data_IF_443389988866
#
_entry.id   IF_443389988866
#
_cell.length_a   1.000
_cell.length_b   1.000
_cell.length_c   1.000
_cell.angle_alpha   90.00
_cell.angle_beta   90.00
_cell.angle_gamma   90.00
#
_symmetry.space_group_name_H-M   'P 1'
#
loop_
_entity.id
_entity.type
_entity.pdbx_description
1 polymer ?
#
# COMPACT_ATOMS: atom_id res chain seq x y z
N UNK A 1 18.89 30.28 -6.17
CA UNK A 1 19.94 29.31 -5.63
C UNK A 1 20.56 28.93 -4.22
N UNK A 2 21.29 30.11 -3.70
CA UNK A 2 22.21 29.86 -2.19
C UNK A 2 20.70 29.44 -1.25
N UNK A 3 19.97 30.67 -1.13
CA UNK A 3 18.35 30.09 -0.22
C UNK A 3 17.61 29.30 -0.39
N UNK A 4 17.91 28.89 -1.42
CA UNK A 4 17.14 27.45 -2.13
C UNK A 4 18.10 26.64 -1.64
N UNK A 5 19.06 25.95 -2.07
CA UNK A 5 20.17 25.03 -1.45
C UNK A 5 19.87 25.08 0.27
N UNK A 6 20.27 26.05 0.84
CA UNK A 6 20.44 26.12 2.17
C UNK A 6 18.79 25.55 2.79
N UNK A 7 17.39 25.45 2.04
CA UNK A 7 16.50 25.20 2.60
C UNK A 7 16.13 24.19 2.26
N UNK A 8 17.02 23.35 0.88
CA UNK A 8 16.75 21.56 0.82
C UNK A 8 17.22 21.04 1.45
N UNK A 9 18.97 21.59 2.12
CA UNK A 9 19.24 20.87 3.44
C UNK A 9 18.42 20.82 4.81
N UNK A 10 17.96 21.68 5.07
CA UNK A 10 17.25 21.94 6.53
C UNK A 10 15.87 21.20 6.00
N UNK A 11 15.66 20.67 4.89
CA UNK A 11 14.29 20.12 4.22
C UNK A 11 14.80 18.48 4.28
N UNK A 12 16.14 18.25 4.09
CA UNK A 12 16.88 16.68 3.76
C UNK A 12 17.29 16.68 5.42
N UNK A 13 18.06 17.26 6.04
CA UNK A 13 18.13 17.34 7.89
C UNK A 13 16.47 17.27 8.41
N UNK A 14 15.73 17.29 8.16
CA UNK A 14 14.11 17.56 8.79
C UNK A 14 13.72 16.06 8.07
N UNK A 15 13.94 15.58 6.98
CA UNK A 15 13.78 14.15 6.80
C UNK A 15 13.92 13.05 7.67
N UNK A 16 15.14 13.61 7.86
CA UNK A 16 16.16 12.41 9.42
C UNK A 16 15.33 12.02 10.11
N UNK A 17 14.69 13.39 11.29
CA UNK A 17 14.29 13.35 12.01
C UNK A 17 12.63 12.31 12.19
N UNK A 18 12.72 11.76 13.29
CA UNK A 18 11.90 10.43 13.48
C UNK A 18 10.23 11.32 14.11
N UNK A 19 9.19 11.51 13.39
CA UNK A 19 8.12 12.43 13.46
C UNK A 19 6.89 11.25 14.29
N UNK A 20 6.83 10.12 13.61
CA UNK A 20 5.59 9.59 14.39
C UNK A 20 5.15 9.33 15.62
N UNK A 21 6.24 10.15 16.51
CA UNK A 21 5.64 10.29 18.15
C UNK A 21 4.73 11.77 17.86
N UNK A 22 4.80 12.59 17.00
CA UNK A 22 4.17 13.81 16.76
C UNK A 22 2.82 14.13 17.03
N UNK A 23 2.45 13.13 15.89
CA UNK A 23 0.67 13.50 15.77
C UNK A 23 0.02 12.99 17.34
N UNK A 24 -0.74 13.73 17.85
CA UNK A 24 -1.39 13.66 18.68
C UNK A 24 -3.05 12.95 18.39
N UNK A 25 -2.97 11.56 19.39
CA UNK A 25 -4.14 10.46 18.94
C UNK A 25 -5.62 11.08 19.82
N UNK A 26 -6.33 11.62 19.45
CA UNK A 26 -7.91 12.31 19.65
C UNK A 26 -8.88 10.88 19.64
N UNK A 27 -10.12 11.08 20.36
CA UNK A 27 -11.19 10.06 20.45
C UNK A 27 -10.81 8.62 20.83
N UNK A 28 -9.95 8.07 21.32
CA UNK A 28 -9.57 7.15 21.60
C UNK A 28 -9.85 6.53 23.12
N UNK A 29 -10.83 5.64 22.70
CA UNK A 29 -11.54 4.55 23.52
C UNK A 29 -10.37 3.61 24.90
N UNK A 30 -11.07 3.28 25.48
CA UNK A 30 -9.97 2.34 26.18
C UNK A 30 -9.63 1.03 25.43
N UNK A 31 -11.11 0.75 24.80
CA UNK A 31 -11.20 -1.03 23.83
C UNK A 31 -10.35 -0.26 22.71
N UNK A 32 -10.19 0.78 22.15
CA UNK A 32 -8.98 1.47 20.88
C UNK A 32 -7.80 1.31 21.15
N UNK A 33 -7.69 1.90 22.30
CA UNK A 33 -5.97 1.51 22.81
C UNK A 33 -5.57 0.20 23.21
N UNK A 34 -6.48 -0.46 24.19
CA UNK A 34 -6.27 -2.18 24.09
C UNK A 34 -5.87 -2.48 22.82
N UNK A 35 -6.96 -2.75 22.04
CA UNK A 35 -6.80 -3.63 20.69
C UNK A 35 -5.49 -3.00 20.22
N UNK A 36 -5.58 -1.76 19.88
CA UNK A 36 -3.98 -1.16 19.26
C UNK A 36 -2.80 -1.22 19.82
N UNK A 37 -3.14 -2.11 20.78
CA UNK A 37 -1.43 -2.07 21.80
C UNK A 37 -0.97 -3.53 21.12
N UNK A 38 0.51 -3.32 21.01
CA UNK A 38 1.74 -4.24 20.05
C UNK A 38 2.12 -5.47 21.28
N UNK A 39 1.34 -4.88 22.90
CA UNK A 39 1.50 -6.33 23.39
C UNK A 39 0.42 -7.19 23.58
N UNK A 40 -0.61 -7.00 23.05
CA UNK A 40 -1.97 -7.47 23.07
C UNK A 40 -1.71 -8.35 21.85
N UNK A 41 -1.71 -7.98 20.65
CA UNK A 41 -1.50 -8.18 19.09
C UNK A 41 0.06 -9.50 19.59
N UNK A 42 0.71 -9.14 20.42
CA UNK A 42 1.91 -10.49 20.74
C UNK A 42 1.58 -11.61 20.92
N UNK A 43 0.44 -11.18 22.29
CA UNK A 43 -0.22 -12.33 23.23
C UNK A 43 -1.07 -12.93 22.69
N UNK A 44 -1.74 -12.98 21.30
CA UNK A 44 -2.51 -13.81 20.56
C UNK A 44 -1.36 -14.22 19.27
N UNK A 45 -1.24 -15.95 19.88
CA UNK A 45 -0.74 -16.32 18.78
C UNK A 45 -1.52 -16.04 16.77
N UNK A 46 -0.59 -15.78 16.20
CA UNK A 46 -0.71 -15.34 15.12
C UNK A 46 -1.56 -16.60 14.22
N UNK A 47 -1.54 -17.71 14.20
CA UNK A 47 -2.66 -18.37 13.61
C UNK A 47 -3.75 -18.35 14.00
N UNK A 48 -4.36 -18.20 15.01
CA UNK A 48 -5.64 -17.52 16.21
C UNK A 48 -6.16 -16.33 15.21
N UNK A 49 -5.32 -15.11 15.87
CA UNK A 49 -5.36 -14.09 15.05
C UNK A 49 -5.97 -14.27 13.64
N UNK A 50 -5.37 -14.67 13.22
CA UNK A 50 -5.72 -14.90 11.57
C UNK A 50 -6.81 -15.52 11.18
N UNK A 51 -7.16 -16.51 12.22
CA UNK A 51 -8.29 -17.09 11.73
C UNK A 51 -9.66 -16.67 12.34
N UNK A 52 -9.55 -16.04 13.46
CA UNK A 52 -10.21 -14.90 13.86
C UNK A 52 -10.75 -13.23 13.18
N UNK A 53 -9.87 -13.22 12.71
CA UNK A 53 -9.57 -12.01 11.48
C UNK A 53 -10.38 -12.62 9.86
N UNK A 54 -10.10 -13.90 9.73
CA UNK A 54 -10.86 -14.51 8.73
C UNK A 54 -12.10 -14.88 9.23
N UNK A 55 -12.87 -15.12 10.34
CA UNK A 55 -14.03 -15.53 11.07
C UNK A 55 -14.68 -14.24 10.77
N UNK A 56 -13.79 -12.84 11.13
CA UNK A 56 -14.58 -11.78 11.30
C UNK A 56 -15.43 -10.66 9.83
N UNK A 57 -14.43 -11.34 8.93
CA UNK A 57 -14.57 -11.03 7.31
C UNK A 57 -15.70 -11.99 6.97
N UNK A 58 -15.86 -13.50 7.50
CA UNK A 58 -17.27 -13.86 7.02
C UNK A 58 -18.23 -13.26 7.59
N UNK A 59 -18.12 -13.18 9.19
CA UNK A 59 -19.71 -12.53 9.78
C UNK A 59 -19.83 -11.30 9.44
N UNK A 60 -18.95 -10.26 8.60
CA UNK A 60 -19.02 -9.36 8.56
C UNK A 60 -19.82 -9.22 7.02
N UNK A 61 -19.83 -10.12 6.19
CA UNK A 61 -20.82 -10.54 4.85
C UNK A 61 -22.27 -10.68 5.53
N UNK A 62 -22.53 -11.21 6.51
CA UNK A 62 -23.96 -11.19 7.09
C UNK A 62 -24.79 -10.86 7.86
N UNK A 63 -23.65 -9.68 8.88
CA UNK A 63 -23.71 -8.94 9.71
C UNK A 63 -24.17 -7.16 9.55
N UNK A 64 -23.08 -6.91 8.32
CA UNK A 64 -23.05 -6.00 8.11
C UNK A 64 -22.93 -5.52 6.61
N UNK A 65 -24.75 -5.11 5.97
CA UNK A 65 -24.93 -4.48 4.76
C UNK A 65 -24.46 -4.02 3.99
N UNK A 66 -23.75 -2.86 4.26
CA UNK A 66 -22.96 -1.80 4.06
C UNK A 66 -21.19 -2.51 3.66
N UNK A 67 -20.76 -3.11 4.41
CA UNK A 67 -19.49 -3.52 3.94
C UNK A 67 -19.79 -4.46 2.87
N UNK A 68 -20.69 -5.41 2.68
CA UNK A 68 -21.50 -6.08 1.93
C UNK A 68 -21.71 -5.87 0.62
N UNK A 69 -22.54 -4.33 0.58
CA UNK A 69 -22.45 -3.78 -0.74
C UNK A 69 -21.47 -2.47 -1.26
N UNK A 70 -20.61 -2.99 0.00
CA UNK A 70 -19.14 -2.14 -0.90
C UNK A 70 -18.33 -2.80 -1.72
N UNK A 71 -17.94 -4.00 -0.42
CA UNK A 71 -17.36 -5.43 -1.33
C UNK A 71 -18.36 -6.10 -2.71
N UNK A 72 -19.36 -5.44 -2.89
CA UNK A 72 -19.50 -5.82 -4.29
C UNK A 72 -19.80 -5.14 -5.59
N UNK A 73 -19.57 -4.09 -4.93
CA UNK A 73 -19.76 -2.83 -5.88
C UNK A 73 -17.80 -2.70 -6.33
N UNK A 74 -16.90 -3.09 -5.15
CA UNK A 74 -15.23 -3.30 -5.65
C UNK A 74 -15.23 -4.43 -6.34
N UNK A 75 -16.25 -5.53 -6.79
CA UNK A 75 -15.88 -6.78 -7.48
C UNK A 75 -16.51 -6.34 -8.59
N UNK A 76 -17.29 -5.85 -8.38
CA UNK A 76 -18.46 -5.07 -10.37
C UNK A 76 -17.10 -4.48 -10.99
N UNK A 77 -16.55 -3.52 -10.18
CA UNK A 77 -15.57 -2.61 -10.82
C UNK A 77 -14.15 -2.89 -11.27
N UNK A 78 -13.68 -4.33 -10.15
CA UNK A 78 -12.94 -4.71 -10.93
C UNK A 78 -12.28 -6.24 -11.41
N UNK A 79 -13.46 -7.03 -11.69
CA UNK A 79 -14.09 -7.87 -12.76
C UNK A 79 -14.64 -8.01 -13.58
N UNK A 80 -16.01 -6.70 -13.40
CA UNK A 80 -16.70 -6.90 -13.80
C UNK A 80 -18.42 -7.31 -13.55
N UNK A 81 -17.99 -8.12 -12.70
CA UNK A 81 -19.16 -8.95 -12.50
C UNK A 81 -20.38 -8.71 -11.58
N UNK A 82 -21.81 -8.81 -12.27
CA UNK A 82 -23.14 -7.41 -11.82
C UNK A 82 -22.84 -8.46 -10.02
N UNK A 83 -23.27 -7.00 -9.46
CA UNK A 83 -23.45 -7.89 -7.85
C UNK A 83 -24.45 -8.40 -7.33
N UNK A 84 -25.54 -8.63 -8.97
CA UNK A 84 -26.65 -9.48 -8.26
C UNK A 84 -26.16 -11.03 -8.69
N UNK A 85 -25.04 -11.41 -8.90
CA UNK A 85 -24.42 -12.49 -9.94
C UNK A 85 -24.02 -13.15 -8.19
N UNK A 86 -24.27 -14.73 -8.78
CA UNK A 86 -24.25 -15.75 -7.44
C UNK A 86 -22.60 -15.82 -7.44
N UNK A 87 -21.89 -15.59 -8.71
CA UNK A 87 -20.02 -15.37 -8.50
C UNK A 87 -19.45 -13.79 -8.20
N UNK A 88 -20.30 -13.14 -8.22
CA UNK A 88 -20.05 -11.72 -7.61
C UNK A 88 -20.24 -11.92 -5.78
N UNK A 89 -21.02 -12.75 -5.66
CA UNK A 89 -20.71 -12.77 -4.43
C UNK A 89 -19.93 -13.61 -3.85
N UNK A 90 -19.21 -14.68 -4.54
CA UNK A 90 -18.37 -15.79 -3.90
C UNK A 90 -16.92 -14.46 -4.04
N UNK A 91 -16.71 -14.00 -4.41
CA UNK A 91 -15.27 -12.95 -4.85
C UNK A 91 -15.86 -11.99 -3.75
N UNK A 92 -17.10 -11.39 -3.69
CA UNK A 92 -17.12 -10.00 -2.94
C UNK A 92 -17.06 -10.59 -1.25
N UNK A 93 -17.54 -11.80 -0.78
CA UNK A 93 -17.34 -12.41 0.43
C UNK A 93 -15.53 -12.68 0.59
N UNK A 94 -15.36 -13.38 -0.35
CA UNK A 94 -13.68 -13.69 -0.49
C UNK A 94 -12.78 -12.57 0.18
N UNK A 95 -13.22 -11.44 -0.35
CA UNK A 95 -12.56 -9.98 -0.15
C UNK A 95 -12.69 -9.20 1.31
N UNK A 96 -13.90 -9.49 1.37
CA UNK A 96 -14.19 -9.40 3.38
C UNK A 96 -13.38 -9.84 4.01
N UNK A 97 -13.19 -11.10 3.80
CA UNK A 97 -12.12 -12.01 4.81
C UNK A 97 -10.64 -11.44 4.06
N UNK A 98 -10.26 -11.35 3.37
CA UNK A 98 -9.04 -10.60 2.59
C UNK A 98 -8.48 -9.45 3.60
N UNK A 99 -9.42 -8.60 3.04
CA UNK A 99 -9.43 -7.07 4.00
C UNK A 99 -9.60 -7.44 5.37
N UNK A 100 -10.10 -8.35 6.02
CA UNK A 100 -9.89 -8.19 7.14
C UNK A 100 -8.88 -9.19 8.35
N UNK A 101 -7.99 -9.99 6.97
CA UNK A 101 -6.84 -10.82 7.39
C UNK A 101 -5.64 -9.91 6.84
N UNK A 102 -5.96 -8.79 5.94
CA UNK A 102 -4.57 -7.63 5.78
C UNK A 102 -4.72 -7.01 6.78
N UNK A 103 -5.71 -6.39 7.07
CA UNK A 103 -6.15 -5.32 8.43
C UNK A 103 -5.27 -5.98 9.15
N UNK A 104 -5.44 -7.55 10.25
CA UNK A 104 -4.99 -8.08 11.33
C UNK A 104 -3.40 -8.16 11.01
N UNK A 105 -2.90 -8.43 9.98
CA UNK A 105 -1.22 -8.75 9.56
C UNK A 105 -0.74 -6.95 9.61
N UNK A 106 -1.31 -6.26 9.54
CA UNK A 106 -0.90 -4.81 9.38
C UNK A 106 -0.26 -4.87 10.96
N UNK A 107 -1.79 -4.88 11.92
CA UNK A 107 -1.06 -4.94 13.36
C UNK A 107 -0.13 -5.51 13.95
N UNK A 108 0.36 -6.48 12.75
CA UNK A 108 0.97 -7.67 13.48
C UNK A 108 2.91 -7.00 12.41
N UNK A 109 3.28 -6.15 12.53
CA UNK A 109 4.62 -5.52 11.59
C UNK A 109 5.55 -6.39 11.83
N UNK A 110 5.61 -6.65 13.50
CA UNK A 110 7.40 -8.14 13.48
C UNK A 110 6.99 -9.71 12.64
N UNK A 111 5.98 -9.69 11.80
CA UNK A 111 5.94 -11.04 11.02
C UNK A 111 6.31 -10.76 10.02
N UNK A 112 6.43 -9.55 9.47
CA UNK A 112 7.43 -9.30 7.93
C UNK A 112 8.76 -9.42 8.23
N UNK A 113 9.23 -9.14 9.19
CA UNK A 113 10.95 -9.26 9.20
C UNK A 113 11.71 -10.59 8.83
N UNK A 114 10.91 -11.43 8.67
CA UNK A 114 11.29 -12.90 8.28
C UNK A 114 10.33 -13.29 7.09
N UNK A 115 9.76 -12.47 6.11
CA UNK A 115 9.15 -12.47 4.90
C UNK A 115 10.26 -12.83 4.02
N UNK A 116 9.81 -14.00 3.38
CA UNK A 116 10.60 -14.07 1.98
C UNK A 116 10.68 -13.14 1.20
N UNK A 117 11.78 -12.75 0.52
CA UNK A 117 11.37 -11.70 -1.00
C UNK A 117 11.89 -11.98 -1.87
N UNK A 118 11.39 -12.39 -2.74
CA UNK A 118 11.64 -12.98 -4.47
C UNK A 118 11.95 -11.84 -4.94
N UNK A 119 13.73 -12.10 -5.54
CA UNK A 119 13.78 -11.19 -6.33
C UNK A 119 14.67 -10.03 -5.63
N UNK A 120 15.01 -10.09 -4.40
CA UNK A 120 15.96 -9.43 -3.61
C UNK A 120 17.21 -9.49 -4.17
N UNK A 121 17.92 -10.23 -4.32
CA UNK A 121 19.13 -10.53 -5.29
C UNK A 121 19.18 -9.47 -6.60
N UNK A 122 18.12 -9.16 -7.33
CA UNK A 122 18.59 -8.20 -8.16
C UNK A 122 18.40 -7.10 -7.89
N UNK A 123 17.72 -6.93 -6.90
CA UNK A 123 17.15 -5.41 -6.40
C UNK A 123 18.54 -4.88 -5.55
N UNK A 124 19.46 -5.86 -4.90
CA UNK A 124 20.63 -5.38 -4.07
C UNK A 124 21.49 -5.10 -5.33
N UNK A 125 21.54 -6.16 -6.05
CA UNK A 125 22.65 -5.73 -8.02
C UNK A 125 22.29 -4.32 -8.06
N UNK A 126 20.72 -3.78 -8.32
CA UNK A 126 20.37 -2.76 -9.10
C UNK A 126 20.90 -1.31 -7.76
N UNK A 127 20.76 -1.85 -6.43
CA UNK A 127 21.49 -0.96 -5.51
C UNK A 127 23.17 -0.93 -5.68
N UNK A 128 23.71 -1.71 -6.02
CA UNK A 128 24.92 -1.57 -5.70
C UNK A 128 25.83 -0.92 -7.05
N UNK A 129 24.85 -0.53 -7.76
CA UNK A 129 25.62 0.60 -9.26
C UNK A 129 25.54 2.17 -8.32
N UNK A 130 24.90 1.99 -7.23
CA UNK A 130 25.13 3.38 -6.74
C UNK A 130 23.92 4.49 -6.65
N UNK A 131 23.59 4.45 -8.02
CA UNK A 131 21.95 4.37 -8.52
C UNK A 131 21.26 4.68 -7.87
N UNK A 132 20.84 5.76 -7.31
CA UNK A 132 19.37 5.74 -6.20
C UNK A 132 19.02 4.74 -7.19
N UNK A 133 17.66 4.17 -6.07
CA UNK A 133 16.62 2.80 -6.17
C UNK A 133 15.03 3.48 -5.79
N UNK A 134 14.52 3.65 -6.95
CA UNK A 134 12.83 3.67 -7.30
C UNK A 134 11.79 2.18 -6.74
N UNK A 135 11.48 1.84 -5.54
CA UNK A 135 10.88 0.79 -5.46
C UNK A 135 9.34 1.28 -6.06
N UNK A 136 9.18 1.02 -7.08
CA UNK A 136 7.55 1.10 -7.70
C UNK A 136 6.94 0.33 -6.63
N UNK A 137 5.65 0.72 -6.27
CA UNK A 137 4.33 -0.29 -6.33
C UNK A 137 3.11 0.13 -6.56
N UNK A 138 1.99 -0.76 -7.01
CA UNK A 138 0.95 -0.25 -6.46
C UNK A 138 -0.05 -0.59 -4.99
N UNK A 139 -0.76 0.06 -4.50
CA UNK A 139 -1.93 -0.16 -3.15
C UNK A 139 -2.63 -1.51 -3.09
N UNK A 140 -1.51 -2.53 -3.36
CA UNK A 140 -2.10 -3.97 -3.21
C UNK A 140 -1.56 -5.36 -2.06
N UNK A 141 -2.29 -5.63 -1.49
CA UNK A 141 -1.78 -6.73 -0.80
C UNK A 141 -1.78 -5.38 0.83
N UNK A 142 -0.92 -5.92 1.71
CA UNK A 142 -0.23 -5.59 2.56
C UNK A 142 1.09 -4.48 2.76
N UNK A 143 1.02 -3.50 1.25
CA UNK A 143 1.80 -3.08 0.66
C UNK A 143 2.85 -2.65 1.38
N UNK A 144 3.17 -2.05 2.77
CA UNK A 144 4.04 -1.85 3.52
C UNK A 144 4.57 -3.11 4.20
N UNK A 145 4.54 -3.98 4.05
CA UNK A 145 4.97 -5.26 4.35
C UNK A 145 6.37 -5.42 3.71
N UNK A 146 6.39 -5.05 2.49
CA UNK A 146 8.19 -5.10 1.86
C UNK A 146 8.92 -3.47 2.23
N UNK A 147 8.25 -2.77 2.68
CA UNK A 147 9.14 -1.66 2.93
C UNK A 147 10.04 -1.87 4.20
N UNK A 148 8.73 -2.69 5.11
CA UNK A 148 9.46 -3.41 6.60
C UNK A 148 10.64 -4.47 6.71
N UNK A 149 10.04 -5.57 5.52
CA UNK A 149 10.82 -6.04 4.63
C UNK A 149 12.27 -5.68 4.80
N UNK A 150 12.25 -5.02 4.03
CA UNK A 150 13.87 -4.32 3.55
C UNK A 150 14.47 -3.74 4.42
N UNK A 151 13.82 -3.24 5.35
CA UNK A 151 14.20 -2.39 6.75
C UNK A 151 14.96 -3.12 7.51
N UNK A 152 14.17 -4.22 7.59
CA UNK A 152 14.63 -5.58 8.80
C UNK A 152 16.01 -6.13 8.15
N UNK A 153 15.94 -5.85 6.79
CA UNK A 153 17.87 -6.48 6.51
C UNK A 153 18.53 -5.27 6.20
N UNK A 154 18.46 -4.40 7.24
CA UNK A 154 19.48 -3.26 7.17
C UNK A 154 19.04 -1.92 6.19
N UNK A 155 18.00 -1.94 5.52
CA UNK A 155 18.07 -0.81 4.23
C UNK A 155 17.33 0.30 5.09
N UNK A 156 17.77 1.33 4.74
CA UNK A 156 17.13 2.61 4.92
C UNK A 156 16.39 2.83 3.96
N UNK A 157 15.02 3.14 4.06
CA UNK A 157 13.85 3.66 2.78
C UNK A 157 13.20 4.76 3.04
N UNK A 158 13.38 5.27 2.11
CA UNK A 158 12.71 6.70 2.32
C UNK A 158 11.19 6.88 1.48
N UNK A 159 10.18 6.54 2.12
CA UNK A 159 9.01 6.35 1.80
C UNK A 159 7.90 8.02 1.50
N UNK A 160 7.83 8.00 0.25
CA UNK A 160 6.67 8.92 -0.20
C UNK A 160 5.50 9.05 0.09
N UNK A 161 5.02 9.91 0.71
CA UNK A 161 4.11 9.59 2.16
C UNK A 161 4.10 10.29 3.55
N UNK A 162 3.16 10.04 4.10
CA UNK A 162 3.43 10.50 5.44
C UNK A 162 2.29 11.39 6.35
N UNK A 163 1.44 12.18 5.56
CA UNK A 163 0.45 12.52 5.64
C UNK A 163 -1.03 11.69 5.41
N UNK A 164 -1.24 10.93 6.10
CA UNK A 164 -2.55 9.67 6.21
C UNK A 164 -3.55 11.02 6.34
N UNK A 165 -4.59 10.67 5.54
CA UNK A 165 -5.57 11.13 6.03
C UNK A 165 -6.53 12.75 6.52
N UNK A 166 -6.15 13.44 6.36
CA UNK A 166 -6.81 14.42 6.66
C UNK A 166 -6.72 14.66 7.65
N UNK A 167 -7.86 15.61 8.47
CA UNK A 167 -8.31 15.58 9.75
C UNK A 167 -8.55 14.65 10.93
N UNK A 168 -9.14 13.53 10.21
CA UNK A 168 -9.31 11.99 10.77
C UNK A 168 -8.29 11.48 11.02
N UNK A 169 -7.41 11.42 10.26
CA UNK A 169 -6.55 10.24 10.20
C UNK A 169 -5.95 10.30 11.72
N UNK A 170 -6.07 10.82 13.03
CA UNK A 170 -5.42 10.45 13.94
C UNK A 170 -6.61 10.40 15.28
N UNK A 171 -7.62 9.86 14.73
CA UNK A 171 -8.75 10.12 15.53
C UNK A 171 -8.90 8.40 15.48
N UNK A 172 -9.57 7.97 16.85
CA UNK A 172 -10.31 6.47 17.06
C UNK A 172 -9.31 5.25 16.32
N UNK A 173 -9.70 4.30 16.30
CA UNK A 173 -9.11 3.11 15.39
C UNK A 173 -7.93 3.50 14.55
N UNK A 174 -8.63 4.38 13.92
CA UNK A 174 -7.70 4.36 12.44
C UNK A 174 -6.36 5.39 12.68
N UNK A 175 -6.26 5.95 13.58
CA UNK A 175 -5.33 7.43 14.81
C UNK A 175 -4.47 6.49 14.92
N UNK A 176 -4.91 5.20 15.77
CA UNK A 176 -3.78 4.20 16.56
C UNK A 176 -3.65 3.29 15.68
N UNK A 177 -3.93 2.92 14.65
CA UNK A 177 -3.17 2.15 13.10
C UNK A 177 -2.11 2.93 12.42
N UNK A 178 -2.92 3.91 12.38
CA UNK A 178 -1.51 4.85 11.63
C UNK A 178 -0.09 4.90 12.77
N UNK A 179 -0.84 5.85 13.59
CA UNK A 179 0.67 5.78 14.65
C UNK A 179 1.54 4.69 15.22
N UNK A 180 0.91 3.39 15.33
CA UNK A 180 1.41 2.33 15.33
C UNK A 180 2.25 1.87 13.48
N UNK A 181 1.63 2.20 12.59
CA UNK A 181 2.48 1.89 11.35
C UNK A 181 3.80 3.02 11.41
N UNK A 182 3.41 4.10 11.75
CA UNK A 182 4.09 5.21 11.48
C UNK A 182 5.49 4.84 12.14
N UNK A 183 5.26 4.95 13.69
CA UNK A 183 6.56 4.41 14.94
C UNK A 183 7.05 2.84 14.27
N UNK A 184 6.27 1.77 13.60
CA UNK A 184 7.19 0.49 13.62
C UNK A 184 8.17 0.79 12.15
N UNK A 185 7.53 1.98 11.33
CA UNK A 185 8.82 1.89 10.40
C UNK A 185 9.72 2.95 10.62
N UNK A 186 9.27 3.93 11.11
CA UNK A 186 10.52 4.87 11.65
C UNK A 186 11.91 3.68 12.71
N UNK A 187 11.25 3.16 13.83
CA UNK A 187 11.62 2.44 14.86
C UNK A 187 12.85 1.37 13.65
N UNK A 188 12.51 0.94 12.50
CA UNK A 188 13.03 0.16 11.80
C UNK A 188 14.02 1.19 10.89
N UNK A 189 14.05 2.36 11.13
CA UNK A 189 14.99 2.93 10.33
C UNK A 189 14.80 3.68 8.82
N UNK A 190 13.06 3.47 8.76
CA UNK A 190 12.46 4.30 7.52
C UNK A 190 12.37 6.09 7.68
N UNK A 191 12.22 6.74 6.65
CA UNK A 191 12.10 7.67 6.76
C UNK A 191 10.77 8.18 6.01
N UNK A 192 9.56 9.37 6.38
CA UNK A 192 8.62 9.76 5.63
C UNK A 192 9.00 10.65 5.07
N UNK A 193 8.83 11.03 3.31
CA UNK A 193 8.94 12.50 2.79
C UNK A 193 7.57 12.58 2.85
N UNK A 194 7.09 13.71 3.62
CA UNK A 194 6.14 14.36 4.03
C UNK A 194 5.43 14.91 2.49
N UNK A 195 3.94 15.00 1.97
CA UNK A 195 3.58 15.90 0.64
C UNK A 195 3.17 16.99 0.83
N UNK A 196 3.79 17.61 -0.12
CA UNK A 196 3.65 19.16 -0.69
C UNK A 196 5.83 19.73 -0.24
N UNK A 197 6.45 19.97 -1.66
CA UNK A 197 7.72 19.69 -1.50
C UNK A 197 8.56 18.23 -1.40
N UNK A 198 7.64 17.24 -1.94
CA UNK A 198 8.25 16.20 -1.62
C UNK A 198 9.34 15.45 -2.45
N UNK A 199 8.87 16.41 -3.78
CA UNK A 199 9.72 16.13 -5.07
C UNK A 199 11.34 16.36 -5.25
N UNK A 200 12.04 17.55 -4.95
CA UNK A 200 12.56 17.86 -4.77
C UNK A 200 13.70 17.50 -3.66
N UNK A 201 13.04 16.57 -2.33
CA UNK A 201 13.76 16.12 -1.48
C UNK A 201 14.08 14.65 -1.97
N UNK A 202 13.24 14.04 -2.57
CA UNK A 202 12.74 12.34 -3.25
C UNK A 202 14.16 12.83 -4.49
N UNK A 203 14.40 13.58 -5.63
CA UNK A 203 15.53 13.93 -6.03
C UNK A 203 16.62 13.89 -5.75
N UNK A 204 16.57 14.50 -4.59
CA UNK A 204 18.10 14.81 -3.58
C UNK A 204 18.70 13.52 -3.32
N UNK A 205 17.68 12.91 -2.28
CA UNK A 205 18.15 11.64 -2.01
C UNK A 205 18.24 10.67 -2.98
N UNK A 206 17.33 10.60 -3.90
CA UNK A 206 17.60 9.66 -5.44
C UNK A 206 19.43 10.05 -5.55
N UNK A 207 19.74 10.94 -6.15
CA UNK A 207 20.92 11.16 -6.30
C UNK A 207 22.01 10.95 -5.45
N UNK A 208 22.14 10.85 -4.16
CA UNK A 208 22.55 10.24 -3.23
C UNK A 208 22.77 8.65 -3.03
N UNK A 209 22.00 8.16 -3.85
CA UNK A 209 22.16 6.15 -4.06
C UNK A 209 21.26 6.24 -3.04
N UNK A 210 20.05 6.91 -2.43
CA UNK A 210 19.21 6.28 -1.47
C UNK A 210 18.00 5.75 -1.81
N UNK A 211 17.42 4.95 -1.17
CA UNK A 211 16.18 3.56 -1.72
C UNK A 211 15.02 4.83 -1.25
N UNK A 212 14.11 5.17 -3.25
CA UNK A 212 12.93 5.83 -2.44
C UNK A 212 11.67 4.58 -2.54
N UNK A 213 10.65 4.73 -1.78
CA UNK A 213 9.43 3.60 -2.02
C UNK A 213 8.64 4.61 -2.22
N UNK A 214 7.80 4.38 -3.70
CA UNK A 214 6.62 4.98 -4.00
C UNK A 214 5.61 4.92 -4.82
N UNK A 215 4.23 4.92 -4.02
CA UNK A 215 3.25 4.31 -4.80
C UNK A 215 3.02 4.77 -6.42
N UNK A 216 3.03 3.92 -7.11
CA UNK A 216 2.47 4.24 -8.87
C UNK A 216 0.99 4.92 -8.81
N UNK A 217 0.13 4.13 -8.24
CA UNK A 217 -1.20 4.69 -8.40
C UNK A 217 -1.92 5.66 -7.32
N UNK A 218 -0.78 7.02 -7.00
CA UNK A 218 -1.07 7.91 -6.39
C UNK A 218 -1.72 9.04 -6.98
N UNK A 219 -3.14 9.54 -6.42
CA UNK A 219 -3.74 10.08 -7.11
C UNK A 219 -3.17 11.45 -8.02
N UNK A 220 -3.45 12.22 -8.90
CA UNK A 220 -3.31 13.34 -9.11
C UNK A 220 -4.09 13.21 -10.93
N UNK A 221 -3.40 13.94 -11.78
CA UNK A 221 -4.06 14.68 -12.79
C UNK A 221 -3.87 14.20 -14.28
N UNK A 222 -3.00 13.25 -14.50
CA UNK A 222 -2.47 12.39 -15.29
C UNK A 222 -3.31 11.10 -15.87
N UNK A 223 -4.24 11.36 -17.05
CA UNK A 223 -5.16 10.71 -16.93
C UNK A 223 -4.56 9.28 -18.10
N UNK A 224 -4.77 8.24 -17.93
CA UNK A 224 -3.87 6.81 -17.81
C UNK A 224 -4.70 5.56 -17.59
N UNK A 225 -4.68 4.75 -18.64
CA UNK A 225 -5.26 3.57 -18.10
C UNK A 225 -4.71 2.58 -17.27
N UNK A 226 -5.48 1.73 -15.61
CA UNK A 226 -4.49 1.09 -15.07
C UNK A 226 -6.04 0.10 -15.11
N UNK A 227 -5.06 -1.26 -15.78
CA UNK A 227 -6.25 -2.57 -15.48
C UNK A 227 -7.30 -2.47 -15.85
N UNK A 228 -7.85 -1.92 -16.84
CA UNK A 228 -8.52 -2.08 -18.03
C UNK A 228 -9.76 -0.83 -18.10
N UNK A 229 -9.13 0.53 -16.60
CA UNK A 229 -9.78 1.51 -16.31
C UNK A 229 -8.96 2.43 -16.25
N UNK A 230 -10.16 3.80 -17.00
CA UNK A 230 -9.16 4.84 -16.76
C UNK A 230 -8.78 5.70 -15.32
N UNK A 231 -7.62 5.78 -14.88
CA UNK A 231 -7.44 5.93 -13.95
C UNK A 231 -7.31 7.89 -14.15
N UNK A 232 -6.67 8.74 -13.17
CA UNK A 232 -5.75 10.01 -12.73
C UNK A 232 -4.92 10.05 -11.69
N UNK A 233 -3.96 9.63 -12.08
CA UNK A 233 -2.63 9.11 -11.30
C UNK A 233 -1.41 10.86 -11.45
N UNK A 234 -0.31 10.65 -10.64
CA UNK A 234 0.66 11.10 -10.98
C UNK A 234 2.08 10.90 -11.52
N UNK A 235 3.06 11.75 -12.32
CA UNK A 235 4.49 11.06 -13.07
C UNK A 235 5.09 11.29 -12.31
N UNK A 236 5.16 11.75 -11.27
CA UNK A 236 6.13 12.33 -10.14
C UNK A 236 7.34 11.32 -10.27
N UNK A 237 6.58 9.87 -10.08
CA UNK A 237 8.08 8.66 -9.76
C UNK A 237 9.00 9.09 -11.18
N UNK A 238 7.92 8.29 -12.77
CA UNK A 238 8.86 8.74 -13.47
C UNK A 238 9.62 9.95 -13.86
N UNK A 239 9.09 10.49 -13.66
CA UNK A 239 10.01 12.35 -13.63
C UNK A 239 11.27 11.96 -12.69
N UNK A 240 11.09 11.10 -11.38
CA UNK A 240 12.06 11.08 -10.84
C UNK A 240 13.55 10.09 -11.15
N UNK A 241 12.32 9.36 -11.88
CA UNK A 241 13.46 8.16 -12.26
C UNK A 241 14.51 8.37 -13.88
N UNK A 242 14.02 9.04 -14.59
CA UNK A 242 14.46 9.57 -16.07
C UNK A 242 15.36 11.64 -15.52
N UNK A 243 15.14 12.15 -14.59
CA UNK A 243 15.76 12.89 -14.28
C UNK A 243 17.14 12.39 -13.28
N UNK A 244 16.90 11.90 -13.06
CA UNK A 244 18.21 11.23 -11.37
C UNK A 244 18.61 9.96 -12.03
N UNK A 245 18.19 9.45 -13.12
CA UNK A 245 18.75 8.29 -13.70
C UNK A 245 18.84 6.94 -12.86
N UNK A 246 17.90 7.13 -11.97
CA UNK A 246 17.53 5.73 -10.70
C UNK A 246 17.14 4.71 -11.17
N UNK A 247 17.26 3.55 -10.74
CA UNK A 247 16.42 2.33 -11.38
C UNK A 247 15.39 2.23 -10.52
N UNK A 248 14.21 1.48 -11.31
CA UNK A 248 13.10 0.87 -10.71
C UNK A 248 12.74 -0.08 -10.80
N UNK A 249 12.45 -0.44 -9.31
CA UNK A 249 12.06 -1.81 -9.45
C UNK A 249 10.64 -2.15 -8.74
N UNK A 250 10.05 -2.81 -9.40
CA UNK A 250 8.49 -2.77 -9.35
C UNK A 250 8.41 -4.10 -8.24
N UNK A 251 8.00 -3.16 -6.90
CA UNK A 251 7.86 -4.12 -5.97
C UNK A 251 6.19 -4.17 -5.52
N UNK A 252 5.95 -5.11 -4.82
CA UNK A 252 4.62 -5.40 -4.23
C UNK A 252 4.67 -6.72 -2.91
N UNK A 253 3.84 -6.46 -2.00
CA UNK A 253 3.43 -7.74 -1.10
C UNK A 253 2.09 -8.47 -1.67
N UNK A 254 2.29 -9.70 -1.27
CA UNK A 254 1.13 -10.28 -1.51
C UNK A 254 1.10 -10.88 0.17
N UNK A 255 -0.05 -11.15 0.25
CA UNK A 255 -1.05 -12.65 0.96
C UNK A 255 -0.88 -14.09 0.47
N UNK A 256 -0.08 -14.48 0.75
CA UNK A 256 0.09 -15.89 0.75
C UNK A 256 -0.26 -17.49 1.64
N UNK A 257 -1.39 -17.74 1.68
CA UNK A 257 -2.16 -18.41 2.80
C UNK A 257 -1.82 -17.68 4.17
N UNK A 258 -1.74 -17.99 5.22
CA UNK A 258 -1.37 -17.62 6.10
C UNK A 258 -0.25 -16.12 6.71
N UNK A 259 0.62 -16.16 5.63
CA UNK A 259 1.84 -15.40 5.40
C UNK A 259 1.73 -14.35 4.04
N UNK A 260 3.31 -13.44 4.46
CA UNK A 260 3.30 -12.72 3.47
C UNK A 260 4.74 -13.32 2.60
N UNK A 261 4.45 -12.66 1.66
CA UNK A 261 5.84 -12.46 0.75
C UNK A 261 6.29 -11.55 -0.54
N UNK A 262 7.31 -10.43 0.14
CA UNK A 262 7.58 -9.40 -0.82
C UNK A 262 8.03 -10.27 -2.16
N UNK A 263 7.84 -9.41 -3.50
CA UNK A 263 8.06 -9.72 -4.80
C UNK A 263 8.73 -8.39 -5.30
N UNK A 264 10.03 -8.60 -5.25
CA UNK A 264 10.58 -7.51 -6.79
C UNK A 264 11.01 -8.09 -7.66
N UNK A 265 10.06 -7.23 -9.33
CA UNK A 265 10.97 -7.91 -10.37
C UNK A 265 11.98 -7.13 -10.86
N UNK A 266 12.25 -7.87 -12.00
CA UNK A 266 13.61 -7.10 -12.89
C UNK A 266 13.17 -5.85 -12.67
N UNK A 267 14.30 -4.83 -12.53
CA UNK A 267 14.34 -3.58 -12.86
C UNK A 267 13.82 -3.06 -14.03
N UNK A 268 13.25 -1.92 -14.12
CA UNK A 268 12.71 -1.28 -15.58
C UNK A 268 14.17 -1.03 -16.04
N UNK A 269 14.21 -0.92 -17.42
CA UNK A 269 15.68 -0.72 -18.25
C UNK A 269 15.20 1.18 -18.37
N UNK A 270 15.34 2.10 -17.18
CA UNK A 270 14.73 3.58 -18.23
C UNK A 270 15.41 4.10 -19.35
N UNK A 271 16.22 3.88 -19.50
CA UNK A 271 17.17 4.38 -20.40
C UNK A 271 15.61 4.35 -21.60
N UNK A 272 15.25 3.44 -21.99
CA UNK A 272 13.97 3.03 -23.12
C UNK A 272 12.76 3.95 -22.90
N UNK A 273 12.83 4.83 -22.56
CA UNK A 273 11.92 5.57 -21.97
C UNK A 273 12.29 7.38 -22.16
N UNK A 274 11.73 8.19 -22.87
CA UNK A 274 12.67 9.57 -23.22
C UNK A 274 11.00 10.17 -22.43
N UNK A 275 9.70 9.91 -22.43
CA UNK A 275 9.08 10.84 -21.50
C UNK A 275 8.27 9.80 -20.12
N UNK A 276 8.30 10.62 -18.98
CA UNK A 276 7.62 10.37 -17.85
C UNK A 276 6.19 9.83 -18.31
N UNK A 277 5.62 10.04 -18.88
CA UNK A 277 4.32 9.28 -19.35
C UNK A 277 4.73 8.18 -19.91
N UNK A 278 4.96 7.70 -20.66
CA UNK A 278 5.13 6.35 -21.15
C UNK A 278 6.01 5.56 -20.10
N UNK A 279 6.92 5.85 -19.18
CA UNK A 279 7.26 4.81 -18.21
C UNK A 279 6.27 4.98 -17.33
N UNK A 280 5.43 5.69 -17.02
CA UNK A 280 4.08 5.67 -16.04
C UNK A 280 3.51 4.66 -16.66
N UNK A 281 2.51 4.76 -17.71
CA UNK A 281 2.26 3.70 -18.89
C UNK A 281 3.04 2.28 -18.80
N UNK A 282 3.92 2.28 -18.68
CA UNK A 282 4.57 0.81 -18.47
C UNK A 282 4.77 0.43 -17.03
N UNK A 283 5.20 1.00 -16.04
CA UNK A 283 4.40 0.67 -14.71
C UNK A 283 3.18 0.51 -14.32
N UNK A 284 2.34 1.46 -15.27
CA UNK A 284 0.86 0.46 -14.74
C UNK A 284 0.09 -0.49 -15.30
N UNK A 285 0.33 -0.70 -16.42
CA UNK A 285 0.42 -2.25 -17.22
C UNK A 285 0.85 -3.13 -16.57
N UNK A 286 2.21 -2.99 -15.77
CA UNK A 286 2.68 -4.26 -15.24
C UNK A 286 2.34 -4.41 -14.16
N UNK A 287 1.17 -3.05 -13.00
CA UNK A 287 0.64 -3.12 -12.00
C UNK A 287 -0.41 -3.92 -11.89
N UNK A 288 -0.68 -3.20 -13.57
CA UNK A 288 -2.61 -3.50 -13.75
C UNK A 288 -3.02 -5.06 -13.94
N UNK A 289 -1.69 -5.75 -14.30
CA UNK A 289 -2.14 -7.44 -14.62
C UNK A 289 -1.89 -8.05 -13.70
N UNK A 290 -1.28 -7.42 -12.15
CA UNK A 290 -1.36 -7.59 -11.07
C UNK A 290 -2.12 -7.32 -9.97
N UNK A 291 -2.90 -6.24 -10.30
CA UNK A 291 -4.62 -5.98 -10.10
C UNK A 291 -5.43 -6.74 -10.17
N UNK A 292 -5.82 -7.37 -11.74
CA UNK A 292 -5.97 -8.79 -12.15
C UNK A 292 -6.34 -9.79 -11.75
N UNK A 293 -4.66 -10.06 -11.69
CA UNK A 293 -4.44 -11.49 -10.90
C UNK A 293 -4.71 -11.78 -9.65
N UNK A 294 -4.62 -10.79 -8.74
CA UNK A 294 -5.21 -10.63 -7.10
C UNK A 294 -5.94 -9.61 -7.02
N UNK A 295 -7.05 -9.27 -7.15
CA UNK A 295 -8.41 -8.12 -7.19
C UNK A 295 -9.37 -8.28 -5.82
N UNK A 296 -9.24 -9.49 -5.18
CA UNK A 296 -9.68 -9.34 -4.00
C UNK A 296 -8.08 -8.48 -2.77
N UNK A 297 -7.07 -8.61 -3.19
CA UNK A 297 -5.89 -8.03 -2.42
C UNK A 297 -5.52 -6.62 -2.97
N UNK A 298 -6.48 -6.05 -3.84
CA UNK A 298 -6.18 -4.51 -4.18
C UNK A 298 -7.14 -3.35 -3.16
N UNK A 299 -6.15 -2.73 -3.08
CA UNK A 299 -6.90 -1.87 -1.84
C UNK A 299 -7.39 -0.33 -2.27
N UNK A 300 -8.01 0.18 -1.22
CA UNK A 300 -9.32 0.84 -1.95
C UNK A 300 -8.82 1.89 -2.61
N UNK A 301 -7.64 2.42 -2.81
CA UNK A 301 -6.95 3.44 -3.36
C UNK A 301 -6.78 3.28 -4.75
N UNK A 302 -6.66 2.52 -5.41
CA UNK A 302 -6.53 2.19 -6.81
C UNK A 302 -8.09 2.32 -7.34
N UNK A 303 -9.32 1.78 -6.71
CA UNK A 303 -10.33 2.40 -6.96
C UNK A 303 -10.79 3.68 -6.76
N UNK A 304 -9.98 4.13 -5.89
CA UNK A 304 -10.01 5.95 -5.76
C UNK A 304 -9.97 6.96 -7.38
N UNK A 305 -8.65 6.63 -7.26
CA UNK A 305 -8.01 7.09 -8.78
C UNK A 305 -8.79 6.22 -9.99
N UNK A 306 -9.59 5.25 -10.26
CA UNK A 306 -10.55 5.03 -11.18
C UNK A 306 -11.99 5.91 -11.05
N UNK A 307 -12.25 5.72 -9.89
CA UNK A 307 -13.36 7.02 -9.39
C UNK A 307 -13.28 8.54 -9.80
N UNK A 308 -12.36 8.76 -9.45
CA UNK A 308 -11.42 10.40 -9.85
C UNK A 308 -11.71 10.36 -11.41
N UNK A 309 -11.27 9.81 -11.98
CA UNK A 309 -11.05 9.80 -14.09
C UNK A 309 -12.47 9.71 -14.11
N UNK A 310 -13.31 8.68 -13.92
CA UNK A 310 -14.87 7.99 -14.10
C UNK A 310 -15.66 10.01 -14.03
N UNK A 311 -15.41 10.83 -12.80
CA UNK A 311 -15.71 12.04 -12.36
C UNK A 311 -15.29 12.95 -13.01
N UNK A 312 -14.40 13.13 -13.66
CA UNK A 312 -13.82 14.05 -14.75
C UNK A 312 -14.42 13.76 -15.95
N UNK A 313 -14.42 12.78 -16.40
CA UNK A 313 -15.09 12.72 -17.59
C UNK A 313 -16.38 13.16 -17.61
N UNK A 314 -17.33 12.71 -16.85
CA UNK A 314 -18.67 13.34 -16.62
C UNK A 314 -18.78 15.02 -16.58
N UNK A 315 -18.33 15.38 -16.00
CA UNK A 315 -18.03 17.10 -16.07
C UNK A 315 -17.46 17.57 -17.48
N UNK A 316 -16.46 17.34 -18.15
CA UNK A 316 -16.27 17.33 -19.46
C UNK A 316 -17.54 16.89 -20.21
N UNK A 317 -18.14 15.57 -20.27
CA UNK A 317 -19.82 15.66 -20.88
C UNK A 317 -20.61 16.57 -21.06
N UNK A 318 -20.64 17.19 -19.53
CA UNK A 318 -21.73 17.92 -19.12
C UNK A 318 -21.37 18.99 -19.93
N UNK A 319 -20.28 19.65 -19.47
CA UNK A 319 -19.31 21.22 -20.34
C UNK A 319 -20.13 21.19 -21.67
N UNK A 320 -19.45 20.32 -22.58
CA UNK A 320 -19.90 20.19 -24.18
C UNK A 320 -21.34 19.71 -24.50
N UNK A 321 -22.14 19.50 -23.56
CA UNK A 321 -23.54 19.13 -23.40
C UNK A 321 -24.12 20.71 -23.12
N UNK A 322 -24.19 21.46 -23.15
CA UNK A 322 -24.63 23.03 -23.16
C UNK A 322 -25.04 23.29 -24.32
N UNK A 323 -26.38 23.57 -24.66
CA UNK A 323 -26.84 23.74 -26.03
C UNK A 323 -26.68 25.40 -26.41
N UNK A 324 -25.80 25.48 -27.73
CA UNK A 324 -25.20 26.15 -28.41
C UNK A 324 -26.18 27.63 -28.13
N UNK A 325 -25.91 28.51 -27.44
CA UNK A 325 -26.83 29.79 -27.45
C UNK A 325 -26.30 30.50 -28.74
N UNK A 326 -27.54 29.93 -29.40
CA UNK A 326 -27.46 30.86 -30.93
C UNK A 326 -27.21 32.76 -30.71
N UNK A 327 -26.09 32.70 -31.40
CA UNK A 327 -25.69 34.15 -31.95
C UNK A 327 -26.87 34.91 -32.30
N UNK A 328 -27.89 35.40 -31.79
CA UNK A 328 -28.35 36.02 -32.45
C UNK A 328 -27.71 37.81 -32.88
N UNK A 329 -27.34 38.24 -33.91
CA UNK A 329 -26.66 39.44 -33.46
C UNK A 329 -27.71 40.37 -34.02
N UNK A 330 -27.45 41.83 -33.08
CA UNK A 330 -27.94 42.98 -33.32
C UNK A 330 -27.19 43.88 -33.98
N UNK A 331 -28.21 44.20 -35.39
CA UNK A 331 -28.05 45.83 -35.91
C UNK A 331 -27.80 46.49 -35.11
N UNK A 332 -26.98 47.69 -35.63
CA UNK A 332 -27.13 48.76 -35.25
C UNK A 332 -28.19 49.36 -35.47
N UNK A 333 -28.70 50.55 -34.58
CA UNK A 333 -28.52 52.19 -35.32
C UNK A 333 -28.56 52.87 -34.01
N UNK A 334 -27.77 53.97 -34.07
CA UNK A 334 -28.05 55.46 -33.89
C UNK A 334 -28.05 56.28 -32.99
N UNK A 335 -27.01 57.21 -32.40
CA UNK A 335 -27.48 58.49 -31.95
C UNK A 335 -28.54 58.99 -31.26
N UNK A 336 -28.33 59.52 -29.54
CA UNK A 336 -28.58 60.70 -28.98
C UNK A 336 -28.93 60.57 -27.73
N UNK A 337 -27.60 61.83 -27.18
CA UNK A 337 -27.93 62.41 -25.65
C UNK A 337 -27.89 61.85 -24.45
N UNK A 338 -26.66 63.02 -24.44
CA UNK A 338 -26.21 63.03 -22.64
C UNK A 338 -27.19 63.66 -21.78
N UNK A 339 -26.87 63.32 -20.07
CA UNK A 339 -26.71 64.06 -19.41
C UNK A 339 -25.89 63.18 -17.90
N UNK A 340 -25.23 64.22 -17.39
CA UNK A 340 -24.32 64.12 -16.44
C UNK A 340 -24.78 63.59 -15.14
N UNK A 341 -23.82 63.08 -14.22
CA UNK A 341 -23.06 63.23 -12.59
C UNK A 341 -22.97 61.98 -12.09
N UNK A 342 -21.73 62.22 -11.51
CA UNK A 342 -21.53 61.05 -10.51
C UNK A 342 -21.91 62.10 -8.94
N UNK A 343 -21.26 61.37 -7.58
CA UNK A 343 -20.82 60.60 -6.87
C UNK A 343 -21.18 60.27 -5.84
N UNK A 344 -20.71 58.33 -5.20
CA UNK A 344 -20.22 58.33 -4.14
C UNK A 344 -21.48 58.31 -3.41
N UNK A 345 -21.34 57.55 -1.53
CA UNK A 345 -20.52 56.58 -1.52
C UNK A 345 -21.20 55.36 -0.02
N UNK A 346 -20.55 54.21 -0.22
CA UNK A 346 -20.16 53.51 1.26
C UNK A 346 -21.01 52.83 1.96
N UNK A 347 -20.54 51.99 3.26
CA UNK A 347 -21.25 50.85 3.39
C UNK A 347 -22.14 50.05 4.39
N UNK A 348 -22.52 48.79 4.47
CA UNK A 348 -22.53 48.43 5.68
C UNK A 348 -22.95 46.81 6.05
N UNK A 349 -22.32 46.75 6.62
CA UNK A 349 -22.22 45.09 8.03
C UNK A 349 -23.41 44.62 8.44
N UNK A 350 -23.68 43.59 8.37
CA UNK A 350 -24.04 42.55 9.05
C UNK A 350 -23.59 41.61 10.17
N UNK A 351 -22.70 41.63 11.04
CA UNK A 351 -23.39 40.93 12.10
C UNK A 351 -24.24 39.35 12.12
N UNK A 352 -23.86 38.56 12.67
CA UNK A 352 -24.24 37.65 13.11
C UNK A 352 -25.10 37.73 14.31
N UNK A 353 -26.04 36.55 14.53
CA UNK A 353 -26.68 36.33 16.12
C UNK A 353 -27.45 34.96 15.81
N UNK A 354 -27.59 33.88 16.62
CA UNK A 354 -27.89 32.64 16.66
C UNK A 354 -28.80 32.43 17.39
N UNK A 355 -29.75 31.39 16.86
CA UNK A 355 -31.02 30.93 17.33
C UNK A 355 -30.52 29.24 18.33
N UNK A 356 -30.93 29.50 19.21
CA UNK A 356 -31.62 28.61 20.57
C UNK A 356 -33.01 28.52 20.45
N UNK A 357 -33.16 26.99 20.36
CA UNK A 357 -34.47 26.38 21.35
C UNK A 357 -35.31 25.65 20.72
N UNK A 358 -35.48 24.29 21.50
CA UNK A 358 -36.37 23.72 21.78
C UNK A 358 -37.49 22.31 20.92
N UNK A 359 -37.97 22.01 21.00
CA UNK A 359 -38.28 20.69 21.81
C UNK A 359 -39.61 19.63 21.48
N UNK A 360 -39.51 18.45 21.53
CA UNK A 360 -40.44 17.78 21.98
C UNK A 360 -41.31 17.40 20.19
N UNK A 361 -41.84 16.11 20.07
CA UNK A 361 -42.50 15.25 20.79
C UNK A 361 -42.04 14.18 20.24
N UNK A 362 -42.68 12.44 21.13
CA UNK A 362 -42.56 11.19 20.70
C UNK A 362 -44.49 10.80 19.79
N UNK A 363 -44.60 10.08 18.90
CA UNK A 363 -45.71 9.99 18.38
C UNK A 363 -45.56 8.09 18.27
N UNK A 364 -46.62 7.25 19.69
CA UNK A 364 -46.00 6.05 19.33
C UNK A 364 -47.89 5.62 19.07
N UNK A 365 -48.18 4.73 17.95
CA UNK A 365 -49.42 3.84 17.52
C UNK A 365 -49.35 2.93 16.84
N UNK A 366 -48.77 1.59 16.31
CA UNK A 366 -50.11 0.44 16.68
C UNK A 366 -51.01 0.31 16.20
N UNK A 367 -51.47 -0.86 15.58
CA UNK A 367 -52.08 -1.95 15.10
C UNK A 367 -51.61 -2.22 14.10
N UNK A 368 -52.19 -4.19 13.81
CA UNK A 368 -52.77 -5.01 14.45
C UNK A 368 -53.00 -5.85 13.34
N UNK A 369 -52.24 -6.96 13.66
CA UNK A 369 -53.10 -8.42 13.36
C UNK A 369 -53.64 -8.81 11.75
N UNK A 370 -52.64 -9.67 10.84
CA UNK A 370 -53.32 -11.13 10.23
C UNK A 370 -53.87 -11.74 9.16
N UNK A 371 -53.48 -13.04 8.94
CA UNK A 371 -53.79 -14.29 9.53
C UNK A 371 -53.16 -15.49 9.11
N UNK A 372 -52.40 -16.51 9.53
CA UNK A 372 -52.00 -17.83 9.02
C UNK A 372 -52.94 -18.69 8.34
N UNK A 373 -52.50 -19.12 7.55
CA UNK A 373 -52.29 -20.47 7.01
C UNK A 373 -51.63 -21.26 7.44
N UNK A 374 -51.69 -22.75 7.39
CA UNK A 374 -51.02 -24.08 8.01
C UNK A 374 -50.98 -25.10 6.78
N UNK A 375 -49.50 -25.65 7.19
CA UNK A 375 -49.32 -27.14 7.16
C UNK A 375 -49.67 -28.03 5.64
N UNK A 376 -48.59 -29.16 5.72
CA UNK A 376 -49.11 -30.05 4.98
C UNK A 376 -47.90 -30.74 3.94
N UNK A 377 -47.06 -31.62 4.93
CA UNK A 377 -46.30 -32.59 4.18
C UNK A 377 -44.96 -33.21 4.35
N UNK A 378 -44.60 -34.09 5.17
CA UNK A 378 -43.12 -34.68 5.29
C UNK A 378 -43.27 -36.40 4.90
N UNK A 379 -42.60 -37.08 4.55
CA UNK A 379 -40.84 -37.28 3.72
C UNK A 379 -41.18 -38.24 3.01
N UNK A 380 -40.03 -38.13 2.17
CA UNK A 380 -40.07 -39.58 1.33
C UNK A 380 -37.93 -39.93 1.01
N UNK A 381 -37.71 -40.66 2.14
CA UNK A 381 -36.12 -41.06 1.91
C UNK A 381 -36.15 -41.41 0.51
N UNK A 382 -34.62 -41.56 0.14
CA UNK A 382 -34.07 -42.22 -1.16
C UNK A 382 -32.38 -41.65 -0.89
N UNK A 383 -31.79 -42.97 -0.71
CA UNK A 383 -30.20 -42.97 -0.85
C UNK A 383 -29.51 -42.89 -2.15
N UNK A 384 -28.32 -42.39 -2.25
CA UNK A 384 -27.73 -41.91 -3.32
C UNK A 384 -26.34 -41.31 -3.80
N UNK A 385 -25.27 -40.92 -3.15
CA UNK A 385 -24.09 -40.97 -3.20
C UNK A 385 -23.31 -41.38 -4.51
N UNK A 386 -23.07 -40.45 -5.35
CA UNK A 386 -21.89 -41.36 -6.23
C UNK A 386 -20.90 -39.85 -5.75
N UNK A 387 -19.42 -40.83 -5.75
CA UNK A 387 -18.19 -40.38 -5.87
C UNK A 387 -17.50 -40.12 -7.34
N UNK A 388 -17.47 -38.70 -7.71
CA UNK A 388 -16.50 -38.48 -8.60
C UNK A 388 -15.18 -38.89 -8.67
N UNK A 389 -14.98 -39.98 -9.33
CA UNK A 389 -13.44 -40.37 -9.99
C UNK A 389 -12.71 -39.59 -11.10
N UNK A 390 -11.68 -39.33 -10.81
CA UNK A 390 -10.90 -38.48 -11.78
C UNK A 390 -11.10 -39.62 -13.29
N UNK A 391 -10.89 -39.04 -14.97
CA UNK A 391 -10.93 -39.69 -16.00
C UNK A 391 -9.04 -39.52 -16.23
N UNK A 392 -8.51 -41.28 -16.34
CA UNK A 392 -7.09 -41.52 -16.92
C UNK A 392 -7.23 -41.17 -18.60
N UNK A 393 -6.28 -40.72 -18.85
CA UNK A 393 -5.47 -41.63 -19.83
C UNK A 393 -6.72 -41.84 -21.17
N UNK A 394 -6.23 -41.23 -22.33
CA UNK A 394 -6.38 -41.80 -23.69
C UNK A 394 -5.42 -42.04 -24.47
N UNK A 395 -4.44 -42.92 -24.45
CA UNK A 395 -3.32 -43.25 -25.72
C UNK A 395 -3.36 -42.84 -26.87
N UNK A 396 -2.55 -42.02 -27.59
CA UNK A 396 -1.88 -42.01 -29.00
C UNK A 396 -0.64 -42.28 -29.38
N UNK A 397 -0.23 -43.78 -29.16
CA UNK A 397 1.32 -43.61 -30.04
C UNK A 397 1.72 -42.42 -31.47
N UNK A 398 2.43 -42.30 -31.20
CA UNK A 398 3.82 -43.17 -32.12
C UNK A 398 4.74 -42.42 -33.13
N UNK A 399 5.86 -42.85 -32.98
CA UNK A 399 7.36 -42.03 -33.31
C UNK A 399 8.22 -41.24 -32.78
N UNK A 400 9.34 -41.88 -31.57
CA UNK A 400 10.53 -42.18 -32.36
C UNK A 400 11.36 -40.63 -32.19
N UNK A 401 12.00 -40.06 -31.59
CA UNK A 401 13.64 -40.10 -31.94
C UNK A 401 14.58 -39.72 -30.01
N UNK A 402 15.45 -40.40 -30.30
CA UNK A 402 16.16 -40.94 -28.95
C UNK A 402 17.42 -39.52 -29.17
N UNK A 403 17.90 -38.96 -28.00
CA UNK A 403 19.17 -39.09 -26.92
C UNK A 403 19.14 -38.91 -25.73
N UNK A 404 19.75 -39.74 -25.07
CA UNK A 404 20.68 -39.79 -23.96
C UNK A 404 20.47 -38.83 -22.89
N UNK A 405 20.57 -39.33 -21.48
CA UNK A 405 21.05 -38.77 -20.41
C UNK A 405 21.84 -39.84 -19.70
N UNK A 406 22.79 -39.33 -19.19
CA UNK A 406 23.72 -39.37 -18.09
C UNK A 406 23.25 -39.84 -16.79
N UNK A 407 22.78 -41.00 -15.53
CA UNK A 407 22.73 -41.28 -14.71
C UNK A 407 23.55 -41.16 -13.95
N UNK A 408 24.07 -40.36 -12.85
CA UNK A 408 25.20 -40.36 -11.93
C UNK A 408 24.22 -41.37 -10.42
N UNK A 409 24.85 -42.61 -10.09
CA UNK A 409 24.60 -42.98 -8.76
C UNK A 409 26.16 -44.04 -8.44
N UNK A 410 26.66 -43.95 -7.32
CA UNK A 410 27.29 -44.93 -6.71
C UNK A 410 27.87 -43.99 -6.00
N UNK A 411 27.71 -45.15 -4.77
CA UNK A 411 28.21 -44.48 -3.17
C UNK A 411 29.10 -45.45 -2.51
N UNK A 412 29.90 -45.42 -1.42
CA UNK A 412 30.52 -46.09 -0.40
C UNK A 412 32.36 -45.88 -0.52
N UNK A 413 32.92 -46.28 0.65
CA UNK A 413 33.08 -46.20 2.06
C UNK A 413 34.53 -46.05 2.67
N UNK A 414 34.34 -45.90 3.81
CA UNK A 414 35.81 -46.43 4.97
C UNK A 414 36.84 -45.76 5.14
N UNK A 415 37.46 -45.36 6.44
CA UNK A 415 38.14 -44.51 6.97
C UNK A 415 39.44 -44.82 7.36
N UNK A 416 40.32 -44.72 8.31
CA UNK A 416 41.17 -43.44 8.68
C UNK A 416 42.29 -44.33 9.25
N UNK A 417 43.64 -43.26 8.87
CA UNK A 417 44.78 -43.52 9.93
C UNK A 417 45.79 -41.88 9.89
N UNK A 418 45.74 -41.21 10.62
CA UNK A 418 47.10 -40.79 11.01
C UNK A 418 48.58 -41.24 11.25
N UNK A 419 49.55 -40.84 10.93
CA UNK A 419 50.11 -40.15 12.66
C UNK A 419 51.08 -39.16 12.44
N UNK A 420 50.94 -38.90 13.64
CA UNK A 420 52.22 -37.92 14.25
C UNK A 420 53.89 -37.78 13.33
N UNK A 421 53.95 -36.37 13.95
CA UNK A 421 55.47 -35.70 14.35
C UNK A 421 55.85 -33.92 14.36
N UNK A 422 56.06 -33.74 15.87
CA UNK A 422 57.25 -33.09 16.93
C UNK A 422 58.00 -32.05 15.55
N UNK A 423 58.25 -30.72 15.99
CA UNK A 423 59.13 -30.00 17.51
C UNK A 423 59.74 -29.38 17.06
N UNK A 424 60.39 -28.05 16.60
CA UNK A 424 61.73 -27.75 17.75
C UNK A 424 61.99 -26.21 16.96
N UNK A 425 61.73 -25.41 17.19
CA UNK A 425 62.28 -24.28 18.73
C UNK A 425 63.66 -23.82 17.71
N UNK A 426 63.69 -22.90 17.94
CA UNK A 426 65.01 -21.08 18.72
C UNK A 426 64.53 -20.65 17.65
N UNK A 427 64.87 -18.88 18.21
CA UNK A 427 65.01 -18.39 19.14
C UNK A 427 65.69 -17.20 19.39
N UNK A 428 65.82 -16.44 20.67
CA UNK A 428 65.87 -14.67 20.66
C UNK A 428 65.67 -13.56 20.00
N UNK A 429 65.55 -12.65 20.05
CA UNK A 429 65.96 -11.40 20.98
C UNK A 429 66.74 -10.22 20.85
N UNK A 430 66.56 -9.08 20.71
CA UNK A 430 66.27 -8.58 22.10
C UNK A 430 66.01 -7.05 22.07
N UNK A 431 65.00 -6.24 22.81
CA UNK A 431 65.31 -4.88 23.72
C UNK A 431 65.71 -3.80 23.19
N UNK A 432 65.61 -2.45 23.16
CA UNK A 432 65.50 -2.14 24.36
C UNK A 432 64.44 -0.20 24.43
N UNK A 433 63.83 -0.29 25.32
CA UNK A 433 63.20 1.05 26.10
C UNK A 433 62.60 2.16 25.25
N UNK A 434 61.94 3.13 26.00
CA UNK A 434 61.29 3.07 27.55
C UNK A 434 60.14 3.77 27.84
N UNK A 435 59.66 3.85 28.80
CA UNK A 435 58.82 4.59 29.96
C UNK A 435 57.83 5.66 29.43
N UNK A 436 56.64 5.81 29.91
CA UNK A 436 56.48 6.32 30.82
C UNK A 436 54.76 6.44 31.72
N UNK A 437 53.68 5.54 32.00
CA UNK A 437 53.60 5.92 33.01
C UNK A 437 52.52 6.46 33.26
N UNK A 438 51.18 6.67 33.49
CA UNK A 438 50.60 6.67 35.03
C UNK A 438 48.54 6.98 34.90
N UNK A 439 47.79 6.78 35.51
CA UNK A 439 47.59 5.77 37.12
C UNK A 439 46.03 5.99 37.02
N UNK A 440 45.80 4.92 37.58
CA UNK A 440 44.41 4.67 38.38
C UNK A 440 42.90 5.01 37.56
N UNK A 441 42.18 3.72 37.53
CA UNK A 441 40.96 3.08 38.89
C UNK A 441 39.97 4.69 39.24
N UNK A 442 38.90 4.21 39.29
CA UNK A 442 37.95 3.07 39.60
C UNK A 442 36.57 3.04 39.97
N UNK A 443 35.64 2.45 39.96
CA UNK A 443 33.90 2.38 40.12
C UNK A 443 33.25 3.82 40.44
N UNK A 444 32.00 3.55 39.80
CA UNK A 444 30.76 3.62 40.57
C UNK A 444 29.99 3.92 39.64
N UNK A 445 28.57 2.86 39.63
CA UNK A 445 26.94 3.23 40.11
C UNK A 445 26.62 4.16 41.30
N UNK A 446 25.28 5.32 41.15
CA UNK A 446 24.54 5.32 40.15
C UNK A 446 23.73 6.23 40.65
N UNK A 447 22.42 7.21 40.47
CA UNK A 447 21.00 6.63 40.93
C UNK A 447 20.52 6.29 39.81
#
# INVERSE_FOLDING_TARGET
MVTEMVSLEQALAEVERPTAHLPRLVGQTLATRLYGSRRLHRAVPTPLALRLAALRGRLEWHLVPRRRAHALRLTEMIRGLSPETPEAAVFARRRLVEDAVSAELQWRPWLVKRMPIEGLDRFLEARAEGRGVIVATAHIGPFLGLVRGLAARGMKIYISGGEWGGPDAHVGRRGQWTAMQNRSLEEAGCRWVRRGGSYPILRALLERGEVCFITVDAPGSLEVELAGHPALVRAGLASLALETGAAVVPGRTLRRGWGQVGILREPVDTSQFDDPLDLTRHLLDLFGRTLLEYPEQVHENVFEVWAAAARGRHLLHSRSSSPEVSEASPSTPSAGTVIARSPGPSPRRSRLQPVRGASTRSATETWSSGPKRRCGAKPQEREGVPTCSAPASAAGDIRSSSTRTPSWSGRSTAGPAAPTARCSSTGGGRSTDGSSALDTAERADPP
#
